data_IF_430852454346
#
_entry.id   IF_430852454346
#
_cell.length_a   1.000
_cell.length_b   1.000
_cell.length_c   1.000
_cell.angle_alpha   90.00
_cell.angle_beta   90.00
_cell.angle_gamma   90.00
#
_symmetry.space_group_name_H-M   'P 1'
#
loop_
_entity.id
_entity.type
_entity.pdbx_description
1 polymer ?
#
# COMPACT_ATOMS: atom_id res chain seq x y z
N UNK A 1 -1.02 13.89 -17.79
CA UNK A 1 -0.94 14.12 -17.83
C UNK A 1 -0.93 13.49 -17.38
N UNK A 2 -0.39 12.91 -16.93
CA UNK A 2 -0.46 12.89 -16.92
C UNK A 2 0.14 12.34 -16.07
N UNK A 3 0.62 11.70 -15.37
CA UNK A 3 1.54 11.21 -14.76
C UNK A 3 1.31 11.54 -13.90
N UNK A 4 1.30 11.89 -14.03
CA UNK A 4 1.66 12.11 -12.95
C UNK A 4 1.19 12.18 -12.35
N UNK A 5 1.12 12.00 -12.15
CA UNK A 5 0.16 11.68 -11.29
C UNK A 5 -0.34 10.45 -11.39
N UNK A 6 0.47 10.68 -11.63
CA UNK A 6 0.31 8.88 -12.19
C UNK A 6 -0.09 8.52 -11.11
N UNK A 7 -0.15 8.11 -10.07
CA UNK A 7 -0.29 7.75 -9.14
C UNK A 7 -1.33 8.16 -8.36
N UNK A 8 -1.59 9.62 -8.21
CA UNK A 8 -2.35 9.55 -7.33
C UNK A 8 -3.50 9.73 -8.12
N UNK A 9 -3.58 10.23 -9.15
CA UNK A 9 -4.99 10.40 -10.30
C UNK A 9 -5.38 9.32 -10.65
N UNK A 10 -4.41 8.09 -10.58
CA UNK A 10 -4.82 7.35 -11.65
C UNK A 10 -5.43 6.68 -11.16
N UNK A 11 -6.11 6.89 -9.52
CA UNK A 11 -6.88 5.81 -9.18
C UNK A 11 -8.16 6.18 -8.77
N UNK A 12 -9.13 6.29 -9.85
CA UNK A 12 -10.01 6.97 -10.15
C UNK A 12 -11.39 5.74 -10.03
N UNK A 13 -12.17 5.91 -9.97
CA UNK A 13 -13.06 4.90 -8.85
C UNK A 13 -13.83 3.82 -9.98
N UNK A 14 -13.66 3.89 -11.16
CA UNK A 14 -13.51 3.10 -12.69
C UNK A 14 -12.16 2.21 -12.56
N UNK A 15 -11.06 2.53 -11.95
CA UNK A 15 -9.59 1.55 -12.31
C UNK A 15 -10.15 0.15 -11.38
N UNK A 16 -9.62 -0.59 -12.08
CA UNK A 16 -9.64 -2.11 -11.29
C UNK A 16 -8.91 -2.00 -10.37
N UNK A 17 -7.53 -1.53 -10.40
CA UNK A 17 -6.53 -1.30 -9.45
C UNK A 17 -7.11 -0.77 -8.07
N UNK A 18 -7.84 0.63 -7.85
CA UNK A 18 -8.40 0.93 -6.84
C UNK A 18 -9.53 0.28 -6.28
N UNK A 19 -10.40 -0.42 -7.59
CA UNK A 19 -11.46 -0.89 -6.89
C UNK A 19 -10.49 -2.01 -6.23
N UNK A 20 -9.95 -2.85 -6.59
CA UNK A 20 -9.29 -3.83 -5.68
C UNK A 20 -8.47 -3.20 -3.98
N UNK A 21 -7.66 -2.26 -4.26
CA UNK A 21 -7.08 -1.52 -3.50
C UNK A 21 -8.49 -1.18 -2.24
N UNK A 22 -9.53 -1.12 -2.57
CA UNK A 22 -10.73 -0.48 -1.72
C UNK A 22 -10.90 -1.58 -1.14
N UNK A 23 -11.14 -2.84 -1.89
CA UNK A 23 -11.27 -4.29 -1.09
C UNK A 23 -10.50 -5.19 0.16
N UNK A 24 -8.57 -4.94 -0.59
CA UNK A 24 -7.78 -5.00 0.80
C UNK A 24 -7.49 -4.55 1.59
N UNK A 25 -8.07 -3.03 0.95
CA UNK A 25 -7.72 -1.86 2.32
C UNK A 25 -9.21 -2.70 3.75
N UNK A 26 -10.32 -3.10 3.20
CA UNK A 26 -11.43 -3.37 3.92
C UNK A 26 -11.38 -4.34 4.77
N UNK A 27 -10.63 -5.56 4.00
CA UNK A 27 -10.25 -6.38 4.87
C UNK A 27 -9.00 -6.09 5.26
N UNK A 28 -7.82 -5.53 5.58
CA UNK A 28 -6.87 -5.36 6.16
C UNK A 28 -7.63 -3.90 7.58
N UNK A 29 -8.27 -3.63 6.91
CA UNK A 29 -8.99 -3.07 8.05
C UNK A 29 -9.34 -3.59 9.44
N UNK A 30 -9.88 -4.70 8.66
CA UNK A 30 -10.47 -5.84 9.24
C UNK A 30 -9.79 -6.47 10.35
N UNK A 31 -8.23 -6.59 9.81
CA UNK A 31 -7.28 -7.61 10.71
C UNK A 31 -6.62 -6.30 11.59
N UNK A 32 -6.89 -5.55 11.23
CA UNK A 32 -5.59 -4.21 11.97
C UNK A 32 -6.53 -3.80 12.84
N UNK A 33 -7.84 -4.32 13.21
CA UNK A 33 -8.57 -3.79 14.67
C UNK A 33 -8.69 -5.07 15.19
N UNK A 34 -8.27 -6.37 15.04
CA UNK A 34 -7.92 -7.04 16.03
C UNK A 34 -6.67 -7.87 16.16
N UNK A 35 -6.10 -7.29 15.26
CA UNK A 35 -4.46 -7.42 15.46
C UNK A 35 -3.72 -6.44 16.01
N UNK A 36 -2.57 -6.04 15.82
CA UNK A 36 -1.62 -5.14 16.21
C UNK A 36 -1.44 -4.17 14.57
N UNK A 37 -1.60 -3.17 14.96
CA UNK A 37 -1.38 -2.73 12.93
C UNK A 37 0.29 -3.11 12.07
N UNK A 38 1.33 -3.34 13.41
CA UNK A 38 2.70 -3.46 12.71
C UNK A 38 2.40 -5.36 12.44
N UNK A 39 2.25 -5.87 12.85
CA UNK A 39 1.47 -7.29 12.94
C UNK A 39 0.69 -7.52 11.60
N UNK A 40 -0.21 -7.04 11.36
CA UNK A 40 -1.22 -7.12 10.39
C UNK A 40 -0.65 -6.50 9.07
N UNK A 41 0.73 -5.34 9.36
CA UNK A 41 1.43 -5.19 7.71
C UNK A 41 2.25 -5.84 7.81
N UNK A 42 2.81 -6.63 8.35
CA UNK A 42 3.83 -7.79 8.08
C UNK A 42 2.78 -8.67 7.58
N UNK A 43 1.79 -9.06 8.49
CA UNK A 43 1.31 -10.01 7.36
C UNK A 43 1.28 -10.10 5.83
N UNK A 44 0.42 -8.56 5.71
CA UNK A 44 0.08 -7.89 4.16
C UNK A 44 0.96 -7.97 3.68
N UNK A 45 2.20 -7.71 3.54
CA UNK A 45 3.71 -7.81 3.05
C UNK A 45 3.56 -9.11 2.44
N UNK A 46 3.78 -9.76 3.79
CA UNK A 46 3.85 -11.70 3.23
C UNK A 46 3.23 -12.09 2.52
N UNK A 47 1.99 -11.36 2.32
CA UNK A 47 1.48 -12.21 1.45
C UNK A 47 1.35 -11.78 -0.02
N UNK A 48 1.90 -10.58 -0.39
CA UNK A 48 2.38 -9.54 -1.39
C UNK A 48 2.98 -10.94 -2.06
N UNK A 49 4.48 -11.06 -1.31
CA UNK A 49 5.34 -11.76 -1.60
C UNK A 49 5.33 -12.79 -1.75
N UNK A 50 4.61 -14.07 -1.13
CA UNK A 50 4.03 -15.20 -1.17
C UNK A 50 3.39 -15.48 -2.44
N UNK A 51 2.23 -14.56 -2.84
CA UNK A 51 1.55 -14.59 -4.54
C UNK A 51 2.35 -14.35 -5.38
N UNK A 52 3.43 -13.70 -5.12
CA UNK A 52 4.37 -13.09 -6.22
C UNK A 52 5.19 -14.35 -6.50
N UNK A 53 5.44 -14.72 -5.81
CA UNK A 53 6.23 -15.98 -5.76
C UNK A 53 5.93 -17.04 -6.39
N UNK A 54 4.72 -17.74 -5.70
CA UNK A 54 3.63 -18.50 -6.27
C UNK A 54 3.28 -18.79 -7.90
N UNK A 55 3.11 -17.11 -7.85
CA UNK A 55 2.63 -17.32 -9.49
C UNK A 55 3.26 -16.77 -10.05
N UNK A 56 4.39 -16.18 -10.35
CA UNK A 56 5.95 -15.76 -10.98
C UNK A 56 7.33 -16.35 -11.02
N UNK A 57 7.33 -16.60 -9.76
CA UNK A 57 8.50 -17.32 -9.47
C UNK A 57 9.63 -16.43 -8.94
N UNK A 58 10.56 -16.36 -8.35
CA UNK A 58 11.57 -15.65 -7.26
C UNK A 58 11.88 -14.63 -7.99
N UNK A 59 12.50 -14.79 -9.54
CA UNK A 59 13.18 -13.29 -10.32
C UNK A 59 11.59 -12.71 -10.27
N UNK A 60 11.43 -12.86 -11.03
CA UNK A 60 9.66 -11.94 -11.53
C UNK A 60 9.49 -10.93 -9.80
N UNK A 61 9.81 -12.06 -8.37
CA UNK A 61 8.76 -11.40 -7.36
C UNK A 61 10.23 -10.53 -6.95
N UNK A 62 11.50 -10.63 -7.15
CA UNK A 62 12.06 -9.61 -6.73
C UNK A 62 12.09 -8.48 -7.50
N UNK A 63 12.21 -8.48 -9.09
CA UNK A 63 12.17 -7.29 -9.46
C UNK A 63 10.62 -6.53 -9.19
N UNK A 64 9.47 -7.41 -9.51
CA UNK A 64 8.49 -6.23 -8.61
C UNK A 64 8.65 -6.06 -7.61
N UNK A 65 9.17 -6.38 -6.52
CA UNK A 65 9.48 -5.74 -4.97
C UNK A 65 10.55 -4.51 -5.23
N UNK A 66 11.31 -4.73 -6.49
CA UNK A 66 12.20 -3.90 -6.74
C UNK A 66 11.76 -2.48 -7.28
N UNK A 67 10.56 -3.02 -7.86
CA UNK A 67 9.96 -1.78 -8.79
C UNK A 67 9.05 -0.52 -7.77
N UNK A 68 8.42 -2.04 -6.94
CA UNK A 68 7.50 -1.09 -5.34
C UNK A 68 8.89 -0.48 -5.13
N UNK A 69 9.99 -0.75 -4.47
CA UNK A 69 10.81 -0.06 -3.70
C UNK A 69 10.86 1.38 -4.41
N UNK A 70 11.73 1.08 -5.58
CA UNK A 70 11.82 2.54 -6.38
C UNK A 70 10.75 3.07 -6.37
N UNK A 71 9.62 2.88 -6.61
CA UNK A 71 8.39 4.04 -6.80
C UNK A 71 7.81 4.38 -5.54
N UNK A 72 8.31 3.49 -4.31
CA UNK A 72 7.77 4.14 -3.15
C UNK A 72 7.95 5.27 -2.67
N UNK A 73 9.54 6.19 -2.88
CA UNK A 73 9.66 7.24 -2.10
C UNK A 73 8.76 8.35 -2.26
N UNK A 74 7.86 9.09 -3.23
CA UNK A 74 6.91 9.44 -3.87
C UNK A 74 6.28 9.58 -2.67
N UNK A 75 5.46 8.32 -2.78
CA UNK A 75 4.77 8.26 -2.28
C UNK A 75 4.75 8.09 -0.35
N UNK A 76 5.91 7.62 -0.40
CA UNK A 76 6.10 7.26 1.40
C UNK A 76 5.84 9.01 1.70
N UNK A 77 6.74 9.89 0.91
CA UNK A 77 6.65 11.45 1.53
C UNK A 77 5.47 12.03 1.30
N UNK A 78 5.04 11.73 0.68
CA UNK A 78 3.73 12.24 0.93
C UNK A 78 2.64 12.16 1.82
N UNK A 79 2.45 10.70 1.47
CA UNK A 79 1.49 9.77 2.91
C UNK A 79 2.20 10.02 4.52
N UNK A 80 3.48 9.97 4.34
CA UNK A 80 4.00 10.48 5.60
C UNK A 80 3.83 12.10 6.21
N UNK A 81 3.87 13.00 4.96
CA UNK A 81 3.60 14.03 5.83
C UNK A 81 1.98 14.10 5.74
N UNK A 82 1.39 13.84 5.13
CA UNK A 82 -0.31 13.40 5.80
C UNK A 82 -0.20 13.05 7.12
N UNK A 83 0.45 11.88 7.06
CA UNK A 83 0.71 11.52 8.22
C UNK A 83 1.07 12.60 9.89
N UNK A 84 1.63 12.76 9.29
CA UNK A 84 2.44 14.21 10.37
C UNK A 84 1.54 15.08 10.94
N UNK A 85 1.05 15.29 9.70
CA UNK A 85 0.24 16.77 9.97
C UNK A 85 -1.21 15.89 10.52
N UNK A 86 -1.60 14.84 10.43
CA UNK A 86 -2.52 14.11 11.44
C UNK A 86 -2.46 14.57 12.66
N UNK A 87 -1.14 13.99 13.19
CA UNK A 87 -0.67 13.99 14.07
C UNK A 87 -0.46 14.65 15.05
N UNK A 88 -0.79 16.40 14.61
CA UNK A 88 -1.23 17.21 15.55
C UNK A 88 -2.27 17.23 16.30
N UNK A 89 -3.66 16.15 15.62
CA UNK A 89 -4.90 16.47 16.32
C UNK A 89 -4.85 16.29 17.66
N UNK A 90 -5.33 16.33 18.46
CA UNK A 90 -5.49 16.40 19.62
C UNK A 90 -5.58 14.58 20.29
N UNK A 91 -6.66 13.94 19.15
CA UNK A 91 -6.72 12.78 19.33
C UNK A 91 -5.74 11.77 19.65
N UNK A 92 -4.52 12.14 18.94
CA UNK A 92 -3.33 11.56 19.20
C UNK A 92 -2.63 11.80 20.05
N UNK A 93 -2.81 12.37 20.62
CA UNK A 93 -1.76 12.81 22.54
C UNK A 93 -1.23 11.28 22.55
#
# INVERSE_FOLDING_TARGET
>A
MTTENAMTVMVTSDDPVFKAMQEINRAFSSVAQRRRVPVALEGLANILVINLAAGYGEEVTMATLGDIAANARPNARMWGAVAAAGDHEPGHA
#
